data_IF_648907507127
#
_entry.id   IF_648907507127
#
_cell.length_a   1.000
_cell.length_b   1.000
_cell.length_c   1.000
_cell.angle_alpha   90.00
_cell.angle_beta   90.00
_cell.angle_gamma   90.00
#
_symmetry.space_group_name_H-M   'P 1'
#
loop_
_entity.id
_entity.type
_entity.pdbx_description
1 polymer ?
#
# COMPACT_ATOMS: atom_id res chain seq x y z
N UNK A 1 -43.73 8.75 -70.14
CA UNK A 1 -42.26 7.59 -70.68
C UNK A 1 -41.39 7.46 -69.27
N UNK A 2 -41.58 6.10 -68.75
CA UNK A 2 -40.42 5.42 -67.55
C UNK A 2 -39.08 4.65 -68.49
N UNK A 3 -38.45 4.79 -67.63
CA UNK A 3 -37.40 3.70 -67.73
C UNK A 3 -37.31 3.16 -65.89
N UNK A 4 -37.36 1.84 -65.68
CA UNK A 4 -36.92 1.02 -65.41
C UNK A 4 -34.87 1.08 -65.19
N UNK A 5 -34.88 0.67 -63.61
CA UNK A 5 -34.59 -0.90 -63.16
C UNK A 5 -32.76 -0.86 -63.12
N UNK A 6 -32.48 -1.24 -62.17
CA UNK A 6 -32.00 -2.41 -61.14
C UNK A 6 -30.14 -2.38 -61.64
N UNK A 7 -29.15 -2.46 -61.07
CA UNK A 7 -28.24 -3.45 -60.55
C UNK A 7 -27.15 -2.89 -59.68
N UNK A 8 -27.53 -3.22 -58.21
CA UNK A 8 -26.75 -4.46 -57.92
C UNK A 8 -25.49 -3.74 -57.50
N UNK A 9 -24.99 -3.50 -55.80
CA UNK A 9 -24.26 -4.04 -55.32
C UNK A 9 -24.09 -3.97 -53.93
N UNK A 10 -24.24 -6.06 -53.26
CA UNK A 10 -23.99 -6.10 -52.45
C UNK A 10 -23.91 -5.60 -50.87
N UNK A 11 -24.79 -5.75 -49.50
CA UNK A 11 -25.18 -7.02 -48.29
C UNK A 11 -23.75 -6.40 -47.51
N UNK A 12 -24.71 -6.57 -46.49
CA UNK A 12 -23.85 -6.75 -44.82
C UNK A 12 -23.28 -5.63 -44.60
N UNK A 13 -23.41 -5.83 -42.99
CA UNK A 13 -24.45 -6.14 -41.97
C UNK A 13 -24.54 -5.71 -40.36
N UNK A 14 -25.07 -5.45 -39.86
CA UNK A 14 -24.96 -5.45 -38.03
C UNK A 14 -25.25 -4.05 -37.34
N UNK A 15 -25.78 -4.51 -35.76
CA UNK A 15 -27.23 -3.95 -35.61
C UNK A 15 -26.48 -3.08 -34.45
N UNK A 16 -27.53 -2.32 -34.24
CA UNK A 16 -27.68 -1.30 -32.45
C UNK A 16 -26.80 -1.16 -31.69
N UNK A 17 -26.71 0.31 -31.37
CA UNK A 17 -26.70 0.19 -29.79
C UNK A 17 -26.54 1.86 -29.58
N UNK A 18 -27.95 2.71 -29.32
CA UNK A 18 -26.97 4.33 -28.43
C UNK A 18 -28.68 4.65 -28.03
N UNK A 19 -29.28 4.36 -26.70
CA UNK A 19 -30.21 5.01 -25.96
C UNK A 19 -29.31 5.58 -24.67
N UNK A 20 -29.26 6.79 -24.90
CA UNK A 20 -28.62 7.73 -23.81
C UNK A 20 -29.74 8.39 -22.96
N UNK A 21 -29.26 8.12 -21.90
CA UNK A 21 -30.26 9.60 -20.41
C UNK A 21 -31.16 8.83 -19.68
N UNK A 22 -30.76 8.16 -18.19
CA UNK A 22 -30.97 8.96 -17.49
C UNK A 22 -30.35 8.15 -16.19
N UNK A 23 -29.56 8.61 -15.68
CA UNK A 23 -28.72 8.69 -14.72
C UNK A 23 -29.12 9.86 -13.05
N UNK A 24 -30.11 10.21 -13.03
CA UNK A 24 -29.98 11.06 -12.04
C UNK A 24 -30.35 10.40 -10.41
N UNK A 25 -28.90 10.13 -9.85
CA UNK A 25 -29.80 10.28 -8.57
C UNK A 25 -28.53 8.50 -8.19
N UNK A 26 -27.38 9.16 -7.76
CA UNK A 26 -26.41 8.64 -6.70
C UNK A 26 -25.76 9.77 -5.69
N UNK A 27 -26.03 9.50 -4.79
CA UNK A 27 -24.71 10.02 -3.58
C UNK A 27 -23.89 9.40 -4.30
N UNK A 28 -22.78 10.08 -3.88
CA UNK A 28 -21.52 8.94 -3.74
C UNK A 28 -21.29 8.16 -2.55
N UNK A 29 -21.53 6.82 -3.16
CA UNK A 29 -21.66 6.16 -2.24
C UNK A 29 -20.21 5.75 -1.48
N UNK A 30 -20.40 5.82 0.05
CA UNK A 30 -18.79 5.34 0.37
C UNK A 30 -18.38 4.20 -0.49
N UNK A 31 -16.73 4.99 -0.41
CA UNK A 31 -16.24 3.93 -0.92
C UNK A 31 -16.35 2.13 -0.42
N UNK A 32 -16.42 1.90 -1.23
CA UNK A 32 -17.18 0.05 -0.57
C UNK A 32 -15.91 -0.37 0.70
N UNK A 33 -16.06 -0.38 1.72
CA UNK A 33 -15.39 -0.97 2.99
C UNK A 33 -15.31 -2.74 2.02
N UNK A 34 -14.49 -3.10 1.25
CA UNK A 34 -14.26 -4.38 0.69
C UNK A 34 -14.02 -5.22 1.53
N UNK A 35 -14.98 -6.00 1.67
CA UNK A 35 -15.66 -7.18 1.98
C UNK A 35 -14.37 -7.92 2.83
N UNK A 36 -14.71 -7.44 4.55
CA UNK A 36 -13.51 -7.45 5.04
C UNK A 36 -13.74 -8.78 5.41
N UNK A 37 -12.88 -9.85 5.99
CA UNK A 37 -13.33 -10.90 6.49
C UNK A 37 -13.25 -11.16 7.91
N UNK A 38 -14.35 -11.93 8.77
CA UNK A 38 -14.63 -11.66 10.60
C UNK A 38 -13.08 -11.26 11.28
N UNK A 39 -13.10 -10.62 11.93
CA UNK A 39 -12.11 -10.43 12.78
C UNK A 39 -11.83 -11.30 13.40
N UNK A 40 -10.62 -11.98 13.15
CA UNK A 40 -10.30 -13.13 14.30
C UNK A 40 -10.16 -12.96 15.99
N UNK A 41 -10.90 -13.55 16.78
CA UNK A 41 -10.86 -12.79 18.04
C UNK A 41 -9.81 -14.11 19.08
N UNK A 42 -9.48 -13.59 20.22
CA UNK A 42 -9.14 -14.63 21.11
C UNK A 42 -9.81 -14.97 22.38
N UNK A 43 -9.61 -15.94 23.05
CA UNK A 43 -10.57 -16.36 23.98
C UNK A 43 -11.13 -15.21 25.41
N UNK A 44 -10.60 -13.63 25.16
CA UNK A 44 -11.27 -12.67 25.63
C UNK A 44 -12.18 -12.05 24.71
N UNK A 45 -12.69 -12.24 23.38
CA UNK A 45 -12.95 -11.43 22.60
C UNK A 45 -11.75 -10.17 21.93
N UNK A 46 -10.90 -10.17 22.38
CA UNK A 46 -9.67 -9.18 21.54
C UNK A 46 -9.34 -9.85 20.04
N UNK A 47 -9.34 -9.17 19.23
CA UNK A 47 -8.68 -9.10 17.70
C UNK A 47 -7.75 -9.58 18.17
N UNK A 48 -7.01 -10.52 17.35
CA UNK A 48 -5.66 -11.17 16.88
C UNK A 48 -5.36 -11.08 15.59
N UNK A 49 -4.52 -10.70 15.00
CA UNK A 49 -3.39 -10.40 13.91
C UNK A 49 -3.56 -11.60 13.14
N UNK A 50 -3.84 -11.94 11.45
CA UNK A 50 -3.75 -12.84 11.13
C UNK A 50 -1.94 -12.77 11.10
N UNK A 51 -1.46 -13.83 10.73
CA UNK A 51 -0.32 -14.07 10.33
C UNK A 51 0.10 -13.51 9.00
N UNK A 52 0.97 -12.47 8.76
CA UNK A 52 1.67 -11.52 8.07
C UNK A 52 1.48 -12.62 6.49
N UNK A 53 0.82 -12.14 5.61
CA UNK A 53 0.87 -13.17 4.40
C UNK A 53 2.31 -13.08 3.53
N UNK A 54 3.27 -11.58 3.96
CA UNK A 54 4.46 -11.47 3.43
C UNK A 54 5.39 -12.30 3.64
N UNK A 55 5.43 -13.34 4.96
CA UNK A 55 6.05 -14.69 5.40
C UNK A 55 5.57 -16.23 4.98
N UNK A 56 4.39 -15.89 4.74
CA UNK A 56 3.68 -16.96 4.53
C UNK A 56 4.37 -17.51 3.58
N UNK A 57 5.04 -17.35 2.25
CA UNK A 57 5.73 -17.90 1.05
C UNK A 57 6.98 -17.69 1.42
N UNK A 58 7.54 -19.37 1.84
CA UNK A 58 8.91 -19.60 2.39
C UNK A 58 9.65 -19.55 0.97
N UNK A 59 10.11 -19.00 0.42
CA UNK A 59 11.13 -18.70 -1.08
C UNK A 59 12.35 -18.04 0.08
N UNK A 60 13.32 -19.41 -0.06
CA UNK A 60 14.48 -19.64 0.51
C UNK A 60 15.43 -18.14 0.44
N UNK A 61 15.65 -17.27 0.92
CA UNK A 61 16.74 -15.87 0.67
C UNK A 61 17.48 -16.58 0.35
N UNK A 62 18.42 -16.74 -0.42
CA UNK A 62 20.23 -17.32 -1.30
C UNK A 62 20.69 -16.49 0.43
N UNK A 63 22.02 -17.62 0.36
CA UNK A 63 23.00 -16.82 1.88
C UNK A 63 23.82 -16.21 1.25
N UNK A 64 24.11 -16.32 0.23
CA UNK A 64 24.68 -14.99 -0.11
C UNK A 64 24.27 -13.72 0.03
N UNK A 65 22.78 -13.64 -0.57
CA UNK A 65 22.16 -12.23 -0.31
C UNK A 65 21.82 -12.12 1.16
N UNK A 66 21.44 -13.03 2.59
CA UNK A 66 21.11 -12.86 3.58
C UNK A 66 22.63 -12.54 3.93
N UNK A 67 23.49 -13.64 3.53
CA UNK A 67 25.01 -12.13 4.39
C UNK A 67 25.25 -10.94 3.79
N UNK A 68 25.06 -10.66 2.88
CA UNK A 68 25.32 -8.99 2.36
C UNK A 68 24.34 -7.78 2.70
N UNK A 69 22.78 -8.79 3.39
CA UNK A 69 22.31 -7.87 3.79
C UNK A 69 22.72 -7.71 4.85
N UNK A 70 22.77 -8.90 5.92
CA UNK A 70 23.81 -8.52 7.23
C UNK A 70 24.51 -7.65 7.43
N UNK A 71 25.90 -7.43 6.40
CA UNK A 71 26.77 -6.58 6.45
C UNK A 71 26.23 -5.51 5.99
N UNK A 72 25.01 -4.95 5.29
CA UNK A 72 24.22 -3.98 5.27
C UNK A 72 23.71 -2.92 5.97
N UNK A 73 23.41 -4.04 7.46
CA UNK A 73 22.63 -4.11 8.37
C UNK A 73 23.42 -3.04 9.49
N UNK A 74 24.54 -4.45 9.65
CA UNK A 74 25.86 -3.78 10.19
C UNK A 74 26.36 -2.52 9.97
N UNK A 75 26.75 -1.99 8.41
CA UNK A 75 27.15 -0.52 7.88
C UNK A 75 25.80 0.59 8.42
N UNK A 76 24.82 -0.13 8.37
CA UNK A 76 23.54 1.08 8.69
C UNK A 76 23.52 1.63 10.08
N UNK A 77 23.97 0.85 11.13
CA UNK A 77 24.39 0.46 12.33
C UNK A 77 24.84 1.46 12.46
N UNK A 78 26.32 1.23 12.04
CA UNK A 78 27.35 2.18 12.45
C UNK A 78 27.36 3.75 11.60
N UNK A 79 26.36 3.78 10.58
CA UNK A 79 26.02 5.07 9.96
C UNK A 79 26.89 5.11 8.44
N UNK A 80 27.34 4.05 8.61
CA UNK A 80 28.12 4.02 6.78
C UNK A 80 27.12 3.93 6.10
N UNK A 81 26.47 4.54 5.76
CA UNK A 81 25.19 4.51 4.66
C UNK A 81 25.63 4.19 3.16
N UNK A 82 26.69 5.05 2.89
CA UNK A 82 27.46 4.51 1.22
C UNK A 82 27.96 3.40 1.34
N UNK A 83 28.12 2.50 2.70
CA UNK A 83 28.64 0.77 2.20
C UNK A 83 27.31 0.27 2.17
N UNK A 84 26.56 0.49 3.35
CA UNK A 84 25.27 -0.46 3.49
C UNK A 84 24.44 -0.40 1.97
N UNK A 85 24.62 1.02 0.86
CA UNK A 85 24.17 0.95 -0.15
C UNK A 85 24.41 -0.10 -1.13
N UNK A 86 26.12 -0.02 -1.40
CA UNK A 86 26.88 -0.80 -1.96
C UNK A 86 26.50 -1.92 -1.95
N UNK A 87 26.57 -2.32 -0.93
CA UNK A 87 26.18 -3.76 -0.45
C UNK A 87 25.10 -4.05 -0.70
N UNK A 88 23.85 -3.44 -0.90
CA UNK A 88 22.43 -3.52 -1.15
C UNK A 88 22.22 -3.41 -2.68
N UNK A 89 23.19 -2.78 -3.20
CA UNK A 89 22.96 -2.38 -4.66
C UNK A 89 23.23 -3.74 -5.76
N UNK A 90 24.13 -4.52 -5.33
CA UNK A 90 25.01 -5.97 -5.18
C UNK A 90 23.81 -6.80 -5.33
N UNK A 91 22.77 -6.77 -3.54
CA UNK A 91 22.12 -7.78 -3.42
C UNK A 91 20.76 -7.83 -4.56
N UNK A 92 20.66 -6.61 -4.87
CA UNK A 92 19.43 -6.11 -5.86
C UNK A 92 19.60 -6.85 -7.23
N UNK A 93 21.01 -6.47 -7.75
CA UNK A 93 21.64 -6.49 -8.72
C UNK A 93 21.31 -8.28 -9.34
N UNK A 94 21.68 -8.97 -8.16
CA UNK A 94 22.33 -10.65 -8.43
C UNK A 94 20.52 -11.06 -7.83
N UNK A 95 19.09 -10.95 -7.37
CA UNK A 95 18.51 -11.13 -6.83
C UNK A 95 17.32 -9.87 -6.93
N UNK A 96 16.51 -9.75 -7.56
CA UNK A 96 16.04 -8.56 -8.03
C UNK A 96 14.79 -9.20 -7.73
N UNK A 97 14.20 -10.44 -7.04
CA UNK A 97 12.99 -10.42 -6.52
C UNK A 97 12.64 -10.58 -5.18
N UNK A 98 13.88 -10.35 -4.36
CA UNK A 98 13.92 -9.69 -3.19
C UNK A 98 13.51 -8.44 -2.74
N UNK A 99 12.16 -8.26 -2.59
CA UNK A 99 11.37 -7.33 -1.95
C UNK A 99 12.09 -7.03 -0.71
N UNK A 100 12.36 -7.68 0.39
CA UNK A 100 13.06 -7.13 1.16
C UNK A 100 14.29 -6.18 1.07
N UNK A 101 15.17 -6.66 0.25
CA UNK A 101 16.44 -5.87 -0.44
C UNK A 101 16.18 -4.44 -0.69
N UNK A 102 14.92 -4.53 -1.43
CA UNK A 102 14.70 -3.47 -2.36
C UNK A 102 14.29 -2.47 -1.11
N UNK A 103 13.37 -2.97 -0.31
CA UNK A 103 12.81 -2.11 0.98
C UNK A 103 14.29 -1.26 1.59
N UNK A 104 15.41 -2.06 2.00
CA UNK A 104 16.20 -1.93 3.25
C UNK A 104 17.16 -0.83 2.24
N UNK A 105 17.21 -1.04 1.05
CA UNK A 105 17.87 -0.34 -0.08
C UNK A 105 17.41 1.01 -0.12
N UNK A 106 15.83 1.32 0.11
CA UNK A 106 15.51 2.60 -0.11
C UNK A 106 15.66 2.81 1.60
N UNK A 107 15.49 2.20 2.52
CA UNK A 107 15.70 3.09 4.13
C UNK A 107 17.32 3.71 3.94
N UNK A 108 18.40 2.49 3.09
CA UNK A 108 19.52 3.63 3.03
C UNK A 108 19.41 4.75 2.33
N UNK A 109 18.99 4.97 1.23
CA UNK A 109 18.94 5.98 0.14
C UNK A 109 17.77 7.25 0.78
N UNK A 110 16.97 7.15 1.95
CA UNK A 110 16.90 8.14 2.90
C UNK A 110 17.75 8.55 3.71
N UNK A 111 18.39 8.30 4.35
CA UNK A 111 19.44 8.54 5.13
C UNK A 111 20.51 8.91 4.60
N UNK A 112 20.74 9.27 3.01
CA UNK A 112 21.58 9.69 2.09
C UNK A 112 20.79 10.59 1.34
N UNK A 113 19.57 10.93 2.25
CA UNK A 113 18.95 12.03 1.04
C UNK A 113 18.51 11.68 -0.31
N UNK A 114 18.57 10.58 -0.45
CA UNK A 114 18.07 10.64 -2.12
C UNK A 114 16.76 9.84 -1.89
N UNK A 115 15.70 10.83 -2.32
CA UNK A 115 14.04 10.57 -1.84
C UNK A 115 13.73 9.90 -3.63
N UNK A 116 14.29 10.57 -4.66
CA UNK A 116 13.62 9.59 -5.76
C UNK A 116 14.09 8.55 -6.32
N UNK A 117 15.82 8.34 -5.42
CA UNK A 117 16.14 6.55 -5.35
C UNK A 117 15.24 5.57 -4.72
N UNK A 118 14.91 5.62 -3.42
CA UNK A 118 14.29 5.59 -2.57
C UNK A 118 12.94 5.17 -3.34
N UNK A 119 12.38 5.95 -3.59
CA UNK A 119 10.99 6.17 -4.19
C UNK A 119 11.24 4.67 -5.77
N UNK A 120 11.62 5.11 -6.86
CA UNK A 120 12.06 3.81 -7.20
C UNK A 120 12.50 2.45 -6.50
N UNK A 121 13.50 2.42 -5.74
CA UNK A 121 13.46 1.33 -4.74
C UNK A 121 12.47 0.80 -3.92
N UNK A 122 11.70 1.35 -3.49
CA UNK A 122 10.44 0.77 -2.97
C UNK A 122 9.66 0.37 -4.10
N UNK A 123 9.21 1.20 -5.44
CA UNK A 123 8.43 0.32 -6.74
C UNK A 123 8.66 -0.94 -6.88
N UNK A 124 10.22 -0.83 -7.10
CA UNK A 124 10.63 -2.71 -6.91
C UNK A 124 10.46 -3.76 -6.27
N UNK A 125 10.27 -2.92 -4.88
CA UNK A 125 9.66 -3.85 -3.25
C UNK A 125 8.53 -4.54 -3.90
N UNK A 126 7.39 -3.52 -4.17
CA UNK A 126 6.12 -4.09 -4.49
C UNK A 126 5.95 -4.62 -5.68
N UNK A 127 6.73 -4.21 -6.60
CA UNK A 127 6.80 -5.19 -8.20
C UNK A 127 7.43 -6.42 -7.94
N UNK A 128 8.19 -6.78 -7.22
CA UNK A 128 8.82 -8.33 -7.29
C UNK A 128 7.80 -8.76 -6.01
N UNK A 129 7.22 -8.59 -4.96
CA UNK A 129 6.14 -8.90 -3.93
C UNK A 129 5.56 -7.88 -3.53
N UNK A 130 4.14 -7.78 -4.36
CA UNK A 130 3.11 -7.16 -4.02
C UNK A 130 2.30 -7.38 -2.49
N UNK A 131 2.78 -8.69 -1.49
CA UNK A 131 2.46 -9.13 -0.34
C UNK A 131 3.56 -8.39 0.46
N UNK A 132 4.26 -7.76 0.41
CA UNK A 132 5.31 -7.06 1.18
C UNK A 132 4.76 -5.50 1.56
N UNK A 133 4.07 -5.80 2.47
CA UNK A 133 2.61 -4.86 3.60
C UNK A 133 4.09 -3.33 3.78
N UNK A 134 5.13 -4.09 4.12
CA UNK A 134 6.00 -3.05 4.88
C UNK A 134 6.66 -2.12 3.74
N UNK A 135 6.89 -2.36 2.44
CA UNK A 135 7.21 -1.82 1.25
C UNK A 135 6.22 -0.97 0.79
N UNK A 136 5.39 -1.69 0.28
CA UNK A 136 4.02 -0.31 0.74
C UNK A 136 3.66 0.32 1.20
N UNK A 137 3.72 0.28 2.59
CA UNK A 137 3.94 1.48 4.25
C UNK A 137 5.02 2.57 3.88
N UNK A 138 6.17 1.90 3.15
CA UNK A 138 7.06 3.04 3.52
C UNK A 138 7.19 3.51 1.98
N UNK A 139 6.58 3.00 1.04
CA UNK A 139 6.11 4.12 -0.39
C UNK A 139 4.99 5.05 0.06
N UNK A 140 3.95 4.81 0.79
CA UNK A 140 3.16 5.65 1.73
C UNK A 140 3.62 6.95 2.17
N UNK A 141 4.42 6.29 3.62
CA UNK A 141 4.98 7.15 4.10
C UNK A 141 6.08 8.58 2.99
N UNK A 142 6.87 7.80 2.23
CA UNK A 142 7.56 8.88 1.34
C UNK A 142 6.85 9.71 0.52
N UNK A 143 5.49 9.40 -0.15
CA UNK A 143 4.83 9.67 -1.21
C UNK A 143 3.78 11.38 0.06
N UNK A 144 3.79 10.31 1.14
CA UNK A 144 3.13 11.53 2.10
C UNK A 144 3.78 12.60 2.48
N UNK A 145 5.34 12.24 2.70
CA UNK A 145 6.25 13.35 3.07
C UNK A 145 6.59 14.40 2.10
N UNK A 146 6.15 13.41 0.18
CA UNK A 146 6.66 14.66 -0.74
C UNK A 146 5.37 15.37 -0.90
N UNK A 147 4.38 15.42 0.21
CA UNK A 147 2.65 15.82 -0.07
C UNK A 147 2.24 15.19 -1.09
N UNK A 148 2.67 13.96 -1.79
CA UNK A 148 1.52 13.63 -2.60
C UNK A 148 0.18 12.86 -2.03
N UNK A 149 -0.26 13.27 -1.16
CA UNK A 149 -1.23 12.11 -0.22
C UNK A 149 -2.27 11.33 -0.89
N UNK A 150 -2.89 11.67 -2.36
CA UNK A 150 -3.53 10.51 -3.15
C UNK A 150 -2.98 9.23 -3.40
N UNK A 151 -1.44 10.06 -3.73
CA UNK A 151 -0.88 8.73 -4.24
C UNK A 151 -0.42 7.73 -2.70
N UNK A 152 -0.01 8.04 -1.82
CA UNK A 152 0.31 7.77 -0.36
C UNK A 152 -0.88 7.30 -0.26
N UNK A 153 -2.16 7.58 -0.40
CA UNK A 153 -3.47 7.39 0.76
C UNK A 153 -3.62 5.63 -0.24
N UNK A 154 -3.09 5.45 -1.85
CA UNK A 154 -3.50 4.05 -2.64
C UNK A 154 -2.37 3.08 -2.16
N UNK A 155 -1.08 3.49 -1.87
CA UNK A 155 -0.36 2.71 -1.30
C UNK A 155 -0.55 2.31 0.41
N UNK A 156 -1.19 3.49 1.13
CA UNK A 156 -1.39 2.27 2.38
C UNK A 156 -2.57 1.66 2.12
N UNK A 157 -3.57 1.98 1.15
CA UNK A 157 -4.76 1.00 1.06
C UNK A 157 -4.18 -0.49 0.12
N UNK A 158 -3.03 -0.22 -0.51
CA UNK A 158 -2.64 -1.29 -1.06
C UNK A 158 -2.04 -2.30 -0.05
N UNK A 159 -1.63 -1.76 0.70
CA UNK A 159 -0.82 -2.82 1.68
C UNK A 159 -2.19 -3.41 2.78
N UNK A 160 -3.08 -2.78 2.85
CA UNK A 160 -4.10 -3.07 3.72
C UNK A 160 -5.08 -4.28 3.20
N UNK A 161 -4.95 -3.94 1.39
CA UNK A 161 -5.84 -4.92 1.18
C UNK A 161 -4.89 -6.46 0.90
N UNK A 162 -3.83 -6.37 0.99
CA UNK A 162 -2.88 -7.89 1.05
C UNK A 162 -3.00 -8.28 2.91
N UNK A 163 -2.92 -7.55 3.82
CA UNK A 163 -3.13 -7.78 4.97
C UNK A 163 -3.94 -6.72 5.78
N UNK A 164 -5.05 -7.06 6.15
CA UNK A 164 -6.07 -6.04 6.28
C UNK A 164 -5.73 -5.81 8.00
N UNK A 165 -5.04 -6.75 8.55
CA UNK A 165 -4.69 -6.72 10.36
C UNK A 165 -3.15 -5.88 10.38
N UNK A 166 -2.81 -5.30 9.09
CA UNK A 166 -1.81 -4.18 9.38
C UNK A 166 -1.95 -3.03 9.95
N UNK A 167 -1.73 -3.62 11.73
CA UNK A 167 -1.77 -1.81 12.75
C UNK A 167 -1.26 -0.80 12.12
N UNK A 168 0.33 -0.69 11.46
CA UNK A 168 0.77 0.26 11.46
C UNK A 168 0.45 0.87 10.36
N UNK A 169 0.01 0.20 9.11
CA UNK A 169 -0.71 1.20 7.65
C UNK A 169 -1.97 1.54 8.46
N UNK A 170 -2.93 0.62 8.87
CA UNK A 170 -4.22 1.58 9.80
C UNK A 170 -3.59 2.83 10.22
N UNK A 171 -2.55 2.63 11.19
CA UNK A 171 -1.87 4.32 11.73
C UNK A 171 -1.73 5.19 11.06
N UNK A 172 -0.31 4.32 9.80
CA UNK A 172 -0.56 5.64 8.90
C UNK A 172 -1.28 6.17 7.94
N UNK A 173 -2.57 5.31 8.11
CA UNK A 173 -3.69 6.12 6.82
C UNK A 173 -4.78 6.97 7.70
N UNK A 174 -4.59 6.98 8.87
CA UNK A 174 -5.14 7.34 9.76
C UNK A 174 -4.57 8.64 9.82
N UNK A 175 -3.50 9.27 9.99
CA UNK A 175 -2.33 10.24 10.22
C UNK A 175 -2.85 10.98 8.52
N UNK A 176 -2.78 10.09 7.68
CA UNK A 176 -3.05 10.74 6.70
C UNK A 176 -4.32 11.58 6.32
N UNK A 177 -5.67 10.69 7.01
CA UNK A 177 -6.88 11.33 6.68
C UNK A 177 -6.98 12.45 7.40
N UNK A 178 -6.59 12.27 9.41
CA UNK A 178 -6.39 13.52 9.66
C UNK A 178 -5.93 14.77 9.29
N UNK A 179 -4.61 14.93 8.96
CA UNK A 179 -3.60 15.66 9.24
C UNK A 179 -3.73 16.39 7.78
N UNK A 180 -4.06 15.47 6.50
CA UNK A 180 -3.75 16.01 5.36
C UNK A 180 -4.98 16.00 4.45
N UNK A 181 -5.80 15.28 4.58
CA UNK A 181 -7.14 14.82 3.85
C UNK A 181 -8.52 15.40 4.57
N UNK A 182 -7.78 15.84 5.96
CA UNK A 182 -9.15 16.45 6.73
C UNK A 182 -10.61 15.86 6.30
N UNK A 183 -10.30 14.28 6.95
CA UNK A 183 -11.63 13.29 6.83
C UNK A 183 -11.90 12.79 8.10
N UNK A 184 -12.29 13.79 9.22
CA UNK A 184 -11.74 12.83 10.23
C UNK A 184 -12.31 11.11 10.99
N UNK A 185 -13.65 11.14 10.34
CA UNK A 185 -14.31 9.76 10.45
C UNK A 185 -13.51 8.59 9.71
N UNK A 186 -13.15 8.80 8.57
CA UNK A 186 -12.05 7.73 8.20
C UNK A 186 -10.83 7.77 8.67
N UNK A 187 -10.10 9.04 9.54
CA UNK A 187 -8.88 8.89 10.45
C UNK A 187 -9.68 8.31 11.48
N UNK A 188 -10.21 8.46 12.38
CA UNK A 188 -11.31 7.37 13.31
C UNK A 188 -11.37 6.02 13.34
N UNK A 189 -12.03 5.48 11.93
CA UNK A 189 -11.89 4.67 12.18
C UNK A 189 -10.48 3.58 11.82
N UNK A 190 -9.65 4.17 11.08
CA UNK A 190 -8.26 3.69 11.02
C UNK A 190 -7.80 3.58 12.32
N UNK A 191 -7.94 4.60 12.82
CA UNK A 191 -7.15 4.69 14.25
C UNK A 191 -7.70 3.75 15.48
N UNK A 192 -9.12 3.59 15.42
CA UNK A 192 -9.32 2.20 16.19
C UNK A 192 -8.97 1.12 15.70
N UNK A 193 -9.00 0.63 14.25
CA UNK A 193 -8.00 -0.60 13.96
C UNK A 193 -7.16 -0.87 14.39
N UNK A 194 -6.05 0.32 14.26
CA UNK A 194 -4.71 0.23 14.58
C UNK A 194 -4.66 0.02 15.85
N UNK A 195 -5.46 0.67 16.90
CA UNK A 195 -5.46 0.31 18.43
C UNK A 195 -6.30 -1.38 18.71
N UNK A 196 -6.65 -1.56 18.16
CA UNK A 196 -7.35 -3.01 17.74
C UNK A 196 -6.41 -4.04 17.54
N UNK A 197 -5.70 -3.91 17.39
CA UNK A 197 -4.58 -4.98 16.57
C UNK A 197 -3.16 -4.73 17.07
N UNK A 198 -3.10 -4.03 18.11
CA UNK A 198 -1.52 -3.25 18.86
C UNK A 198 -2.08 -4.23 20.14
N UNK A 199 -1.09 -4.93 20.39
CA UNK A 199 -0.74 -5.92 21.35
C UNK A 199 -0.25 -4.59 22.96
N UNK A 200 0.19 -3.97 22.53
CA UNK A 200 0.53 -2.92 23.85
C UNK A 200 0.01 -1.35 23.36
N UNK A 201 -0.05 -0.88 24.85
CA UNK A 201 -0.76 0.33 25.09
C UNK A 201 0.27 1.40 23.93
N UNK A 202 -0.69 2.12 23.88
CA UNK A 202 -0.37 3.09 22.88
C UNK A 202 -1.36 4.34 23.48
N UNK A 203 -0.53 5.00 23.94
CA UNK A 203 -0.77 6.66 24.72
C UNK A 203 -1.47 7.28 23.62
N UNK A 204 -0.74 7.69 22.73
CA UNK A 204 -0.43 8.56 21.87
C UNK A 204 -1.59 8.02 20.99
N UNK A 205 -1.68 7.09 20.23
CA UNK A 205 -2.79 6.82 19.34
C UNK A 205 -4.32 7.30 20.44
N UNK A 206 -4.18 6.49 21.93
CA UNK A 206 -5.55 6.67 22.46
C UNK A 206 -6.13 7.76 22.20
N UNK A 207 -5.23 9.17 22.55
CA UNK A 207 -4.98 10.62 22.54
C UNK A 207 -5.68 10.81 21.73
N UNK A 208 -4.64 10.32 20.41
CA UNK A 208 -5.40 11.07 18.70
C UNK A 208 -7.09 10.48 18.72
N UNK A 209 -7.62 8.94 18.79
CA UNK A 209 -8.84 9.16 19.01
C UNK A 209 -9.84 9.78 20.07
N UNK A 210 -9.62 9.95 21.05
CA UNK A 210 -10.53 10.78 22.09
C UNK A 210 -10.70 12.26 21.62
N UNK A 211 -9.40 12.88 20.80
CA UNK A 211 -9.77 14.10 20.80
C UNK A 211 -10.25 14.25 19.02
N UNK A 212 -10.27 13.71 17.88
CA UNK A 212 -11.24 13.00 17.15
C UNK A 212 -13.03 12.99 17.65
N UNK A 213 -12.74 12.40 18.81
CA UNK A 213 -14.23 11.95 19.06
C UNK A 213 -14.72 13.50 19.85
N UNK A 214 -14.39 14.35 19.99
CA UNK A 214 -14.50 15.61 20.97
C UNK A 214 -14.77 16.64 19.44
N UNK A 215 -14.15 16.51 18.48
CA UNK A 215 -14.39 17.89 17.59
C UNK A 215 -15.62 17.12 16.25
N UNK A 216 -16.19 15.91 16.21
CA UNK A 216 -17.11 15.59 15.69
C UNK A 216 -18.15 15.89 16.19
#
# INVERSE_FOLDING_TARGET
MKPFLKSYFRLAAIASLATLLAACGSNPSQPDIADTAEPVLDENGKRVATPNPYFAEHASVPTGAQQAMSRAREFFDQQQFQAAETELQQVVAQWPNLSGAWLNLSKVQLKLAQPEQAEASLRRAVEANAKNVFAWNALGVLLRDQGRFEDARVAYESALAQWPDFAMGHRNLGILYDLYLHKPEQALHHYREAKALEEAEDRVLAGWIVDLERRM
#
